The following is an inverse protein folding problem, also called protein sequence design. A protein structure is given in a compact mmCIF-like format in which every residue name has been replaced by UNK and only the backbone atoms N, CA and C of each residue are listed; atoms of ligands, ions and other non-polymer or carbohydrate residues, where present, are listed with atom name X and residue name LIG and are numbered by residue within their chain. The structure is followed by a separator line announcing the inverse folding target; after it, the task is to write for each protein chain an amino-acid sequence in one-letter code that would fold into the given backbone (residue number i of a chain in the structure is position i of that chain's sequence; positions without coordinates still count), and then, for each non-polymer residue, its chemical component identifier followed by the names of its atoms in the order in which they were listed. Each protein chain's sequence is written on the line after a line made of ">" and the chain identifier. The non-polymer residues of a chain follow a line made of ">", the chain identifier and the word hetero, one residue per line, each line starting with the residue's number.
data_IF_869390247821
#
_entry.id   IF_869390247821
#
_cell.length_a   1.000
_cell.length_b   1.000
_cell.length_c   1.000
_cell.angle_alpha   90.00
_cell.angle_beta   90.00
_cell.angle_gamma   90.00
#
_symmetry.space_group_name_H-M   'P 1'
#
loop_
_entity.id
_entity.type
_entity.pdbx_description
1 polymer ?
#
# COMPACT_ATOMS: atom_id res chain seq x y z
N UNK A 1 9.03 68.24 -32.57
CA UNK A 1 7.92 67.14 -33.10
C UNK A 1 8.87 65.57 -32.37
N UNK A 2 7.71 65.63 -31.59
CA UNK A 2 8.55 64.37 -30.56
C UNK A 2 7.75 63.14 -31.00
N UNK A 3 8.16 61.46 -31.46
CA UNK A 3 7.40 60.53 -31.76
C UNK A 3 7.25 60.12 -30.66
N UNK A 4 6.22 60.08 -29.65
CA UNK A 4 5.70 58.66 -28.91
C UNK A 4 5.57 57.40 -29.78
N UNK A 5 6.67 56.51 -29.01
CA UNK A 5 6.37 55.01 -29.54
C UNK A 5 5.69 54.42 -28.72
N UNK A 6 4.10 53.76 -28.65
CA UNK A 6 3.32 53.19 -27.55
C UNK A 6 4.37 51.42 -27.77
N UNK A 7 4.52 50.98 -26.98
CA UNK A 7 4.66 49.63 -26.37
C UNK A 7 3.49 49.00 -26.19
N UNK A 8 3.07 48.08 -26.97
CA UNK A 8 2.25 46.53 -26.64
C UNK A 8 2.42 45.59 -26.21
N UNK A 9 1.90 46.08 -24.38
CA UNK A 9 2.48 44.84 -23.91
C UNK A 9 1.19 43.39 -24.53
N UNK A 10 1.64 42.30 -24.85
CA UNK A 10 0.85 40.93 -25.08
C UNK A 10 0.77 40.85 -24.00
N UNK A 11 -0.50 40.29 -23.25
CA UNK A 11 -0.32 39.67 -21.79
C UNK A 11 -0.61 38.21 -22.43
N UNK A 12 0.11 37.29 -22.36
CA UNK A 12 -0.51 35.85 -22.89
C UNK A 12 -0.87 35.06 -21.66
N UNK A 13 -2.12 35.14 -21.40
CA UNK A 13 -2.68 34.43 -20.12
C UNK A 13 -2.81 33.11 -20.70
N UNK A 14 -2.04 32.37 -19.76
CA UNK A 14 -1.56 30.90 -19.74
C UNK A 14 -3.27 30.27 -19.05
N UNK A 15 -4.02 29.72 -19.97
CA UNK A 15 -5.04 29.21 -19.28
C UNK A 15 -4.44 27.64 -19.17
N UNK A 16 -4.49 26.98 -17.59
CA UNK A 16 -4.42 25.86 -17.09
C UNK A 16 -5.55 25.39 -17.60
N UNK A 17 -5.33 24.24 -18.30
CA UNK A 17 -6.60 23.24 -18.95
C UNK A 17 -6.30 22.18 -17.63
N UNK A 18 -7.55 22.26 -16.99
CA UNK A 18 -7.81 21.10 -15.74
C UNK A 18 -7.40 19.65 -16.32
N UNK A 19 -6.71 18.88 -16.09
CA UNK A 19 -6.38 17.60 -16.81
C UNK A 19 -7.47 16.83 -16.43
N UNK A 20 -8.46 16.52 -17.62
CA UNK A 20 -9.32 15.30 -17.52
C UNK A 20 -9.11 14.21 -17.37
N UNK A 21 -9.39 13.73 -16.04
CA UNK A 21 -8.83 12.41 -15.44
C UNK A 21 -10.05 11.51 -16.28
N UNK A 22 -9.01 10.75 -17.07
CA UNK A 22 -9.94 9.68 -18.20
C UNK A 22 -10.24 8.34 -17.42
N UNK A 23 -11.67 8.70 -16.75
CA UNK A 23 -12.14 7.92 -16.48
C UNK A 23 -12.26 6.65 -17.23
N UNK A 24 -12.02 5.99 -17.92
CA UNK A 24 -12.08 4.82 -18.68
C UNK A 24 -10.47 4.22 -18.44
N UNK A 25 -9.60 4.43 -17.62
CA UNK A 25 -8.74 3.90 -17.28
C UNK A 25 -8.43 3.70 -15.82
N UNK A 26 -9.35 4.08 -15.08
CA UNK A 26 -9.54 3.73 -13.47
C UNK A 26 -10.74 2.13 -13.80
N UNK A 27 -9.97 0.74 -12.78
CA UNK A 27 -10.86 -0.61 -12.52
C UNK A 27 -11.21 -0.29 -11.42
N UNK A 28 -11.04 0.56 -10.01
CA UNK A 28 -11.61 0.66 -9.40
C UNK A 28 -11.21 1.99 -8.65
N UNK A 29 -12.01 2.22 -7.61
CA UNK A 29 -11.37 3.40 -6.81
C UNK A 29 -11.99 3.15 -5.21
N UNK A 30 -11.41 2.99 -4.24
CA UNK A 30 -12.61 3.15 -2.96
C UNK A 30 -12.12 3.85 -2.02
N UNK A 31 -12.83 4.37 -1.86
CA UNK A 31 -13.44 5.95 -1.00
C UNK A 31 -13.40 5.99 0.48
N UNK A 32 -13.68 4.83 0.81
CA UNK A 32 -14.19 4.02 2.36
C UNK A 32 -15.67 4.58 2.97
N UNK A 33 -15.79 4.71 2.08
CA UNK A 33 -17.43 4.58 2.42
C UNK A 33 -18.21 4.06 3.86
N UNK A 34 -17.14 2.87 3.72
CA UNK A 34 -17.73 1.44 4.63
C UNK A 34 -16.58 0.69 4.62
N UNK A 35 -16.77 -0.21 5.49
CA UNK A 35 -15.96 -1.80 5.13
C UNK A 35 -16.70 -2.71 3.97
N UNK A 36 -17.81 -2.78 3.65
CA UNK A 36 -18.23 -3.60 2.71
C UNK A 36 -17.70 -4.35 2.25
N UNK A 37 -16.59 -3.79 1.70
CA UNK A 37 -15.94 -4.45 0.73
C UNK A 37 -14.45 -5.05 1.16
N UNK A 38 -14.22 -5.14 2.36
CA UNK A 38 -12.97 -5.40 3.20
C UNK A 38 -13.70 -6.63 4.24
N UNK A 39 -12.55 -7.43 4.12
CA UNK A 39 -12.62 -8.54 5.30
C UNK A 39 -11.46 -8.63 6.34
N UNK A 40 -11.59 -9.17 7.49
CA UNK A 40 -10.77 -8.80 8.14
C UNK A 40 -9.66 -10.21 8.37
N UNK A 41 -8.14 -9.97 7.98
CA UNK A 41 -7.44 -10.56 8.77
C UNK A 41 -6.59 -10.85 9.58
N UNK A 42 -7.10 -12.33 10.52
CA UNK A 42 -6.64 -12.35 12.23
C UNK A 42 -5.27 -13.41 12.23
N UNK A 43 -3.99 -13.05 12.32
CA UNK A 43 -3.02 -14.02 12.82
C UNK A 43 -3.44 -14.68 13.89
N UNK A 44 -3.35 -16.25 13.55
CA UNK A 44 -3.63 -17.06 15.13
C UNK A 44 -2.74 -16.92 16.25
N UNK A 45 -1.45 -16.45 16.11
CA UNK A 45 -0.89 -16.21 17.25
C UNK A 45 -0.71 -15.01 18.12
N UNK A 46 -1.13 -14.01 17.48
CA UNK A 46 -1.81 -12.64 17.65
C UNK A 46 -2.91 -12.27 18.32
N UNK A 47 -2.58 -12.04 19.84
CA UNK A 47 -4.17 -12.30 20.87
C UNK A 47 -5.08 -11.03 20.24
N UNK A 48 -4.07 -10.09 20.56
CA UNK A 48 -4.44 -8.19 20.16
C UNK A 48 -4.24 -7.65 19.03
N UNK A 49 -5.71 -7.30 18.37
CA UNK A 49 -5.95 -6.86 16.78
C UNK A 49 -5.76 -5.57 17.02
N UNK A 50 -5.50 -5.02 15.72
CA UNK A 50 -5.66 -3.61 15.37
C UNK A 50 -7.08 -3.21 14.80
N UNK A 51 -7.10 -1.91 14.77
CA UNK A 51 -8.50 -1.48 14.74
C UNK A 51 -9.25 -1.03 13.57
N UNK A 52 -9.61 -0.89 13.15
CA UNK A 52 -10.19 -0.44 11.46
C UNK A 52 -11.15 0.38 11.42
N UNK A 53 -11.36 1.59 11.31
CA UNK A 53 -12.60 2.28 11.61
C UNK A 53 -12.68 3.60 10.42
N UNK A 54 -14.30 3.21 10.52
CA UNK A 54 -14.56 4.81 9.03
C UNK A 54 -14.37 6.12 9.73
N UNK A 55 -13.84 7.34 9.32
CA UNK A 55 -14.45 8.44 10.03
C UNK A 55 -14.41 9.67 9.43
N UNK A 56 -14.91 10.29 9.98
CA UNK A 56 -15.12 11.72 8.94
C UNK A 56 -14.75 12.73 9.52
N UNK A 57 -13.86 13.76 8.80
CA UNK A 57 -13.57 15.45 9.16
C UNK A 57 -13.63 16.02 8.33
N UNK A 58 -14.48 17.55 8.36
CA UNK A 58 -15.10 18.17 7.88
C UNK A 58 -15.84 17.62 5.78
N UNK A 59 -16.84 16.55 6.19
CA UNK A 59 -17.67 16.28 5.28
C UNK A 59 -16.78 15.02 4.77
N UNK A 60 -15.22 14.79 4.73
CA UNK A 60 -14.24 14.12 4.00
C UNK A 60 -14.15 12.60 4.49
N UNK A 61 -14.87 11.68 4.20
CA UNK A 61 -14.53 10.50 4.94
C UNK A 61 -13.12 9.71 4.63
N UNK A 62 -12.93 8.65 5.70
CA UNK A 62 -11.40 7.94 5.31
C UNK A 62 -11.72 6.89 5.92
N UNK A 63 -10.45 5.97 6.19
CA UNK A 63 -10.24 4.77 7.09
C UNK A 63 -9.55 5.85 8.32
N UNK A 64 -9.72 5.01 9.00
CA UNK A 64 -8.69 5.09 10.23
C UNK A 64 -8.20 3.80 10.95
N UNK A 65 -6.61 3.99 10.43
CA UNK A 65 -6.10 2.47 11.39
C UNK A 65 -5.41 2.51 12.78
N UNK A 66 -5.90 2.19 13.76
CA UNK A 66 -5.09 1.99 15.21
C UNK A 66 -4.54 0.57 15.52
N UNK A 67 -3.05 0.60 16.17
CA UNK A 67 -2.46 -0.32 16.55
C UNK A 67 -2.05 0.07 18.35
N UNK A 68 -1.69 -1.04 19.40
CA UNK A 68 -1.52 -0.90 20.16
C UNK A 68 -1.01 -2.20 21.03
N UNK A 69 0.29 -2.67 20.80
CA UNK A 69 0.71 -4.06 20.72
C UNK A 69 0.57 -5.03 20.59
N UNK A 70 -0.37 -4.63 18.95
CA UNK A 70 -1.73 -5.71 18.47
C UNK A 70 -1.14 -5.59 16.72
N UNK A 71 -1.34 -6.54 16.04
CA UNK A 71 -1.19 -6.41 14.57
C UNK A 71 -2.99 -7.55 14.12
N UNK A 72 -3.07 -6.79 12.82
CA UNK A 72 -4.39 -7.78 11.73
C UNK A 72 -4.16 -6.57 10.90
N UNK A 73 -5.04 -7.26 9.79
CA UNK A 73 -5.04 -6.55 8.68
C UNK A 73 -6.57 -6.96 8.29
N UNK A 74 -6.98 -5.81 7.10
CA UNK A 74 -8.16 -5.56 5.85
C UNK A 74 -7.68 -6.34 4.61
N UNK A 75 -8.30 -6.91 3.95
CA UNK A 75 -8.13 -7.41 2.80
C UNK A 75 -9.59 -6.98 1.82
N UNK A 76 -9.14 -6.27 0.51
CA UNK A 76 -10.02 -5.96 0.13
C UNK A 76 -10.38 -7.39 -1.07
N UNK A 77 -11.89 -7.51 -1.21
CA UNK A 77 -12.60 -8.33 -1.74
C UNK A 77 -12.50 -8.56 -3.30
N UNK A 78 -12.49 -7.70 -3.78
CA UNK A 78 -11.99 -7.68 -5.39
C UNK A 78 -10.74 -7.90 -5.73
N UNK A 79 -10.00 -8.61 -6.42
CA UNK A 79 -8.56 -8.96 -7.54
C UNK A 79 -8.57 -8.31 -8.70
N UNK A 80 -7.56 -8.32 -9.13
CA UNK A 80 -7.04 -7.53 -10.52
C UNK A 80 -6.15 -8.12 -11.17
N UNK A 81 -6.22 -7.96 -12.76
CA UNK A 81 -4.91 -8.44 -13.06
C UNK A 81 -3.83 -7.41 -13.05
N UNK A 82 -2.71 -7.40 -12.79
CA UNK A 82 -1.82 -6.91 -12.51
C UNK A 82 -1.11 -6.22 -14.16
N UNK A 83 -1.44 -7.08 -15.00
CA UNK A 83 -0.44 -6.85 -16.47
C UNK A 83 -1.69 -5.85 -17.37
N UNK A 84 -2.89 -5.83 -16.98
CA UNK A 84 -4.06 -4.88 -17.57
C UNK A 84 -3.80 -3.64 -16.53
N UNK A 85 -3.96 -3.73 -15.26
CA UNK A 85 -3.84 -2.55 -14.31
C UNK A 85 -2.64 -2.29 -13.40
N UNK A 86 -1.55 -2.09 -14.38
CA UNK A 86 -0.80 -1.97 -13.33
C UNK A 86 -0.11 -1.13 -12.46
N UNK A 87 -0.72 0.21 -12.23
CA UNK A 87 -0.89 1.52 -11.30
C UNK A 87 -1.59 1.06 -10.20
N UNK A 88 -1.28 1.51 -9.37
CA UNK A 88 -1.84 2.08 -7.83
C UNK A 88 -1.50 3.43 -7.40
N UNK A 89 -2.48 3.91 -7.01
CA UNK A 89 -2.55 5.49 -6.23
C UNK A 89 -3.13 5.06 -5.13
N UNK A 90 -3.01 6.15 -3.87
CA UNK A 90 -3.63 6.09 -2.52
C UNK A 90 -3.46 7.59 -2.10
N UNK A 91 -3.91 7.82 -0.67
CA UNK A 91 -3.70 8.88 -0.21
C UNK A 91 -3.32 8.48 1.05
N UNK A 92 -2.37 8.30 2.11
CA UNK A 92 -2.20 7.96 3.30
C UNK A 92 -1.59 9.38 4.39
N UNK A 93 -1.95 9.06 5.83
CA UNK A 93 -1.23 9.59 6.46
C UNK A 93 -1.11 9.21 7.73
N UNK A 94 0.36 9.26 8.47
CA UNK A 94 0.46 8.80 9.85
C UNK A 94 0.90 9.95 10.80
N UNK A 95 -0.16 9.91 12.28
CA UNK A 95 -0.06 10.99 13.02
C UNK A 95 1.55 10.67 14.04
N UNK A 96 2.38 9.14 13.66
CA UNK A 96 3.72 8.92 14.39
C UNK A 96 3.63 7.63 13.79
N UNK A 97 5.37 7.63 13.88
CA UNK A 97 6.46 6.33 13.35
C UNK A 97 6.40 5.41 14.89
N UNK A 98 7.34 4.11 14.44
CA UNK A 98 7.93 3.39 15.58
C UNK A 98 9.32 3.93 15.84
N UNK A 99 9.74 4.63 17.13
CA UNK A 99 11.33 4.25 17.33
C UNK A 99 11.63 2.97 17.16
N UNK A 100 11.48 1.94 17.54
CA UNK A 100 12.12 0.83 17.47
C UNK A 100 11.78 -0.04 16.53
N UNK A 101 11.34 0.46 15.28
CA UNK A 101 10.91 -0.06 13.96
C UNK A 101 12.30 -0.48 13.24
N UNK A 102 12.32 -1.71 12.72
CA UNK A 102 13.37 -1.50 11.80
C UNK A 102 13.25 -2.63 10.96
N UNK A 103 13.25 -2.50 9.38
CA UNK A 103 13.42 -3.32 8.66
C UNK A 103 13.81 -4.77 7.76
N UNK A 104 15.04 -4.87 8.79
CA UNK A 104 15.89 -5.78 8.26
C UNK A 104 15.74 -7.02 9.49
N UNK A 105 14.74 -6.36 10.91
CA UNK A 105 15.05 -7.29 11.73
C UNK A 105 13.14 -7.84 12.10
N UNK A 106 13.00 -8.94 12.72
CA UNK A 106 11.82 -9.62 12.93
C UNK A 106 11.09 -8.59 14.03
N UNK A 107 12.40 -8.46 15.15
CA UNK A 107 12.05 -7.84 16.40
C UNK A 107 11.38 -6.16 16.28
N UNK A 108 11.41 -5.41 14.85
CA UNK A 108 11.22 -4.30 14.68
C UNK A 108 10.42 -4.54 13.20
N UNK A 109 9.83 -5.39 12.71
CA UNK A 109 9.05 -4.94 11.49
C UNK A 109 7.59 -4.87 11.64
N UNK A 110 7.78 -3.88 12.28
CA UNK A 110 6.17 -3.08 12.69
C UNK A 110 6.43 -1.95 11.34
N UNK A 111 5.29 -1.32 11.22
CA UNK A 111 4.65 -0.32 10.55
C UNK A 111 3.23 0.33 10.69
N UNK A 112 3.59 2.08 10.92
CA UNK A 112 2.46 2.85 11.39
C UNK A 112 0.94 2.32 10.70
N UNK A 113 1.42 1.85 9.30
CA UNK A 113 0.71 1.47 8.02
C UNK A 113 1.62 1.05 7.01
N UNK A 114 0.52 -0.31 6.38
CA UNK A 114 1.46 -1.06 5.22
C UNK A 114 0.13 -0.81 4.43
N UNK A 115 0.33 -1.00 2.89
CA UNK A 115 -0.75 -1.10 1.72
C UNK A 115 0.00 -2.62 1.05
N UNK A 116 -0.23 -3.64 0.73
CA UNK A 116 -0.24 -4.57 0.08
C UNK A 116 -0.78 -4.85 -0.57
N UNK A 117 0.11 -5.42 -1.45
CA UNK A 117 -0.28 -6.03 -2.86
C UNK A 117 0.26 -7.30 -2.80
N UNK A 118 -0.99 -8.36 -2.45
CA UNK A 118 -0.35 -9.84 -2.73
C UNK A 118 -0.90 -10.21 -3.88
N UNK A 119 -0.04 -11.01 -4.26
CA UNK A 119 -0.18 -12.00 -5.55
C UNK A 119 -0.59 -13.35 -5.47
N UNK A 120 -1.61 -14.04 -5.97
CA UNK A 120 -1.95 -15.09 -5.74
C UNK A 120 -1.05 -16.39 -6.32
N UNK A 121 -0.85 -17.56 -5.81
CA UNK A 121 -0.39 -18.66 -6.35
C UNK A 121 -1.44 -18.95 -7.39
N UNK A 122 -0.64 -19.10 -8.41
CA UNK A 122 -1.17 -20.17 -9.75
C UNK A 122 -0.97 -21.54 -9.38
N UNK A 123 -1.43 -22.63 -8.95
CA UNK A 123 -1.09 -24.30 -8.82
C UNK A 123 -0.81 -24.60 -10.36
N UNK A 124 -0.91 -23.61 -11.66
CA UNK A 124 -0.81 -24.55 -13.35
C UNK A 124 0.65 -23.91 -13.24
N UNK A 125 0.86 -23.18 -12.77
CA UNK A 125 2.56 -22.22 -13.34
C UNK A 125 3.86 -23.01 -12.58
N UNK A 126 3.49 -23.39 -11.17
CA UNK A 126 3.78 -23.91 -10.10
C UNK A 126 4.36 -25.00 -10.60
N UNK A 127 6.04 -25.36 -10.18
CA UNK A 127 6.61 -26.50 -9.77
C UNK A 127 5.82 -27.85 -9.49
N UNK A 128 6.31 -28.92 -9.47
CA UNK A 128 6.34 -29.97 -8.43
C UNK A 128 5.92 -29.98 -7.24
N UNK A 129 7.70 -29.50 -6.38
CA UNK A 129 7.61 -29.09 -5.49
C UNK A 129 6.76 -28.24 -4.65
N UNK A 130 6.65 -27.07 -5.35
CA UNK A 130 5.96 -25.86 -4.69
C UNK A 130 3.93 -26.15 -4.81
N UNK A 131 4.22 -27.15 -5.67
CA UNK A 131 2.73 -27.47 -5.63
C UNK A 131 2.35 -28.65 -4.46
N UNK A 132 3.27 -29.35 -4.35
CA UNK A 132 3.31 -30.05 -2.76
C UNK A 132 2.89 -29.01 -1.58
N UNK A 133 4.01 -28.54 -1.90
CA UNK A 133 4.29 -26.76 -0.10
C UNK A 133 3.12 -26.33 0.34
N UNK A 134 2.75 -25.44 -1.14
CA UNK A 134 1.08 -25.08 -1.06
C UNK A 134 -0.15 -25.67 -1.41
N UNK A 135 0.23 -27.25 -1.27
CA UNK A 135 -1.08 -28.13 -1.03
C UNK A 135 -1.04 -28.79 0.08
N UNK A 136 0.07 -28.72 1.19
CA UNK A 136 -0.23 -28.81 2.39
C UNK A 136 -0.30 -27.40 2.99
N UNK A 137 0.27 -26.40 2.95
CA UNK A 137 -0.25 -25.12 3.03
C UNK A 137 -2.18 -25.15 3.47
N UNK A 138 -2.65 -25.10 2.40
CA UNK A 138 -4.27 -25.37 1.70
C UNK A 138 -4.69 -26.52 3.05
N UNK A 139 -4.20 -27.38 2.99
CA UNK A 139 -4.84 -28.40 3.81
C UNK A 139 -5.03 -27.61 4.93
N UNK A 140 -4.35 -27.65 5.69
CA UNK A 140 -3.97 -26.54 7.11
C UNK A 140 -4.79 -25.38 7.39
N UNK A 141 -4.86 -24.48 6.48
CA UNK A 141 -5.56 -22.73 6.53
C UNK A 141 -6.31 -23.01 5.66
N UNK A 142 -7.34 -24.03 4.90
CA UNK A 142 -8.20 -24.09 4.35
C UNK A 142 -8.30 -23.22 2.74
N UNK A 143 -7.39 -22.56 2.45
CA UNK A 143 -6.78 -21.76 1.41
C UNK A 143 -5.51 -21.29 1.23
N UNK A 144 -4.71 -21.31 -0.02
CA UNK A 144 -3.48 -20.97 -0.58
C UNK A 144 -3.09 -20.07 -0.06
N UNK A 145 -1.96 -19.54 0.97
CA UNK A 145 -1.15 -18.39 0.69
C UNK A 145 -0.78 -18.05 -0.68
N UNK A 146 -0.76 -16.46 -0.37
CA UNK A 146 0.05 -15.61 -1.47
C UNK A 146 1.08 -16.12 -2.02
N UNK A 147 1.51 -16.13 -3.54
CA UNK A 147 2.77 -16.47 -3.94
C UNK A 147 3.88 -15.59 -3.51
N UNK A 148 3.68 -14.69 -3.49
CA UNK A 148 4.10 -13.40 -2.91
C UNK A 148 4.01 -12.08 -2.30
N UNK A 149 4.47 -10.81 -2.19
CA UNK A 149 4.09 -9.69 -1.37
C UNK A 149 4.61 -8.81 -1.96
N UNK A 150 4.43 -7.05 -2.61
CA UNK A 150 4.72 -6.58 -2.24
C UNK A 150 4.45 -5.33 -0.88
N UNK A 151 5.23 -5.38 -0.05
CA UNK A 151 4.64 -4.37 1.03
C UNK A 151 5.30 -2.86 1.14
N UNK A 152 4.27 -1.56 0.63
CA UNK A 152 4.23 -0.56 0.55
C UNK A 152 4.38 0.35 1.50
N UNK A 153 5.24 0.70 2.47
CA UNK A 153 5.47 1.19 4.16
C UNK A 153 5.51 2.64 4.20
N UNK A 154 5.09 2.67 5.36
CA UNK A 154 5.89 3.99 5.81
C UNK A 154 6.86 3.68 7.16
N UNK A 155 8.00 4.12 7.16
CA UNK A 155 8.67 3.68 8.66
C UNK A 155 9.42 4.99 9.23
N UNK A 156 9.90 4.58 10.30
CA UNK A 156 10.08 5.56 10.92
C UNK A 156 11.58 5.62 11.12
N UNK A 157 12.47 4.76 10.48
CA UNK A 157 13.90 4.45 10.39
C UNK A 157 14.34 5.61 8.95
N UNK A 158 15.67 6.14 9.01
CA UNK A 158 15.74 6.94 7.54
C UNK A 158 17.20 5.77 6.81
N UNK A 159 16.29 5.37 5.78
CA UNK A 159 16.94 4.32 5.13
C UNK A 159 17.31 4.78 3.48
N UNK A 160 18.05 4.41 3.12
CA UNK A 160 18.59 4.93 1.37
C UNK A 160 17.99 3.58 0.54
N UNK A 161 17.83 2.11 0.96
CA UNK A 161 17.10 1.73 0.13
C UNK A 161 15.89 1.34 0.03
N UNK A 162 15.49 1.67 -1.43
CA UNK A 162 13.82 1.86 -1.70
C UNK A 162 13.18 0.33 -1.73
N UNK A 163 13.66 -0.91 -1.83
CA UNK A 163 13.23 -2.18 -1.57
C UNK A 163 14.46 -3.58 -0.97
N UNK A 164 13.42 -3.79 -0.03
CA UNK A 164 13.95 -4.59 0.71
C UNK A 164 13.31 -5.77 0.87
N UNK A 165 14.23 -6.98 0.94
CA UNK A 165 13.65 -8.11 1.53
C UNK A 165 13.31 -8.79 2.68
N UNK A 166 11.93 -8.99 2.54
CA UNK A 166 11.57 -9.01 4.56
C UNK A 166 11.94 -9.92 5.32
N UNK A 167 12.60 -9.55 6.46
CA UNK A 167 13.09 -10.71 7.50
C UNK A 167 12.68 -11.77 7.86
N UNK A 168 11.34 -12.03 7.67
CA UNK A 168 10.41 -13.47 7.49
C UNK A 168 10.74 -14.07 6.49
N UNK A 169 10.34 -13.69 5.17
CA UNK A 169 10.42 -14.18 4.01
C UNK A 169 11.27 -14.09 2.80
N UNK A 170 12.01 -14.44 1.75
CA UNK A 170 11.73 -14.15 0.51
C UNK A 170 11.14 -13.75 -0.28
N UNK A 171 9.71 -14.03 0.28
CA UNK A 171 8.42 -13.81 -0.72
C UNK A 171 7.88 -12.50 -0.60
N UNK A 172 8.41 -11.72 0.02
CA UNK A 172 7.87 -10.64 0.78
C UNK A 172 8.90 -9.57 0.70
N UNK A 173 8.22 -8.37 0.22
CA UNK A 173 9.61 -7.30 -0.13
C UNK A 173 8.82 -6.03 0.16
N UNK A 174 9.85 -5.34 0.93
CA UNK A 174 9.42 -4.19 1.83
C UNK A 174 9.51 -3.15 0.70
N UNK A 175 8.62 -2.49 0.22
CA UNK A 175 8.94 -1.10 -0.91
C UNK A 175 8.72 0.10 0.36
N UNK A 176 10.07 1.18 0.96
CA UNK A 176 10.10 2.07 1.38
C UNK A 176 9.59 3.19 0.13
N UNK A 177 8.18 3.70 0.75
CA UNK A 177 8.19 5.07 -0.08
C UNK A 177 7.85 6.14 0.91
N UNK A 178 7.52 6.05 2.16
CA UNK A 178 7.94 7.29 3.28
C UNK A 178 8.64 6.72 4.22
N UNK A 179 9.85 7.89 4.83
CA UNK A 179 10.55 7.40 5.68
C UNK A 179 10.50 8.38 6.48
N UNK A 180 11.17 8.19 8.18
CA UNK A 180 11.30 9.46 8.99
C UNK A 180 10.02 9.69 9.81
N UNK A 181 10.42 10.84 9.85
CA UNK A 181 9.37 12.02 10.51
C UNK A 181 8.59 13.14 10.15
N UNK A 182 9.36 13.81 9.46
CA UNK A 182 9.02 15.19 8.10
C UNK A 182 8.20 15.26 8.43
N UNK A 183 7.05 14.41 7.49
CA UNK A 183 5.82 13.93 7.14
C UNK A 183 4.55 13.74 7.84
N UNK A 184 5.00 13.49 9.05
CA UNK A 184 3.86 13.40 10.14
C UNK A 184 2.77 13.85 10.11
N UNK A 185 1.78 13.57 10.33
CA UNK A 185 0.81 14.88 10.11
C UNK A 185 -0.23 15.27 9.01
N UNK A 186 0.57 14.90 7.79
CA UNK A 186 0.59 15.53 6.67
C UNK A 186 -0.12 14.39 5.97
N UNK A 187 -0.61 14.37 5.00
CA UNK A 187 -1.48 13.59 3.89
C UNK A 187 -0.59 13.86 2.83
N UNK A 188 0.05 12.27 1.93
CA UNK A 188 0.53 11.89 1.50
C UNK A 188 -0.27 11.05 -0.12
N UNK A 189 0.04 11.77 -1.38
CA UNK A 189 -0.39 10.71 -1.93
C UNK A 189 0.90 10.19 -2.84
N UNK A 190 0.47 8.90 -3.07
CA UNK A 190 1.78 8.07 -4.22
C UNK A 190 0.93 7.76 -5.16
N UNK A 191 2.19 7.30 -5.64
CA UNK A 191 1.81 6.32 -7.16
C UNK A 191 2.56 5.44 -7.89
N UNK A 192 2.23 4.40 -8.24
CA UNK A 192 3.52 3.56 -8.09
C UNK A 192 2.70 2.55 -9.28
N UNK A 193 4.03 1.80 -10.22
CA UNK A 193 3.54 1.16 -11.27
C UNK A 193 4.29 -0.77 -10.25
N UNK A 194 3.20 -1.20 -9.88
CA UNK A 194 3.68 -2.44 -9.33
C UNK A 194 3.60 -3.44 -10.33
N UNK A 195 4.12 -3.67 -11.36
CA UNK A 195 4.01 -4.67 -12.48
C UNK A 195 5.99 -4.22 -12.23
N UNK A 196 6.38 -3.00 -12.30
CA UNK A 196 7.95 -2.51 -12.40
C UNK A 196 8.26 -2.69 -11.14
N UNK A 197 7.63 -1.94 -10.27
CA UNK A 197 8.01 -2.44 -8.77
C UNK A 197 8.38 -4.17 -8.55
N UNK A 198 7.48 -4.68 -8.78
CA UNK A 198 7.78 -6.78 -8.57
C UNK A 198 8.84 -7.14 -9.37
N UNK A 199 8.94 -6.78 -10.51
CA UNK A 199 10.27 -7.21 -11.50
C UNK A 199 11.21 -6.24 -10.95
N UNK A 200 11.32 -5.70 -9.79
CA UNK A 200 12.66 -4.82 -9.42
C UNK A 200 12.84 -5.68 -8.51
N UNK A 201 12.23 -6.13 -7.40
CA UNK A 201 12.01 -6.52 -6.22
C UNK A 201 12.48 -7.96 -6.31
N UNK A 202 11.61 -8.68 -7.31
CA UNK A 202 12.17 -10.10 -7.63
C UNK A 202 12.98 -11.08 -8.72
N UNK A 203 13.52 -9.76 -9.49
CA UNK A 203 13.59 -10.24 -11.07
C UNK A 203 13.12 -11.35 -11.76
N UNK A 204 11.77 -11.16 -11.77
CA UNK A 204 10.69 -12.08 -12.63
C UNK A 204 9.66 -11.52 -12.51
N UNK A 205 8.23 -12.06 -13.63
CA UNK A 205 7.19 -11.64 -13.71
C UNK A 205 6.13 -12.06 -12.70
N UNK A 206 5.25 -11.04 -12.20
CA UNK A 206 4.48 -11.20 -11.37
C UNK A 206 3.62 -12.99 -11.26
N UNK A 207 2.98 -13.20 -10.88
CA UNK A 207 1.37 -14.07 -10.96
C UNK A 207 0.25 -12.62 -11.52
N UNK A 208 -0.35 -13.19 -12.59
CA UNK A 208 -1.10 -12.31 -13.16
C UNK A 208 -2.40 -12.01 -12.19
N UNK A 209 -2.83 -12.51 -11.31
CA UNK A 209 -3.80 -11.96 -10.07
C UNK A 209 -3.22 -11.54 -9.37
N UNK A 210 -3.37 -10.13 -8.73
CA UNK A 210 -3.53 -9.46 -7.29
C UNK A 210 -4.60 -8.71 -6.32
N UNK A 211 -4.21 -8.53 -5.59
CA UNK A 211 -5.16 -8.10 -4.66
C UNK A 211 -4.39 -7.46 -3.51
N UNK A 212 -5.38 -6.66 -2.80
CA UNK A 212 -5.13 -5.43 -1.87
C UNK A 212 -5.55 -5.74 -0.51
N UNK A 213 -4.31 -5.54 0.60
CA UNK A 213 -4.47 -5.32 1.94
C UNK A 213 -4.07 -4.24 2.46
N UNK A 214 -4.73 -3.68 3.81
CA UNK A 214 -3.93 -2.66 4.55
C UNK A 214 -3.87 -3.37 5.92
N UNK A 215 -2.76 -2.95 6.32
CA UNK A 215 -2.23 -3.18 7.73
C UNK A 215 -1.66 -2.10 8.94
N UNK A 216 -1.75 -2.32 9.66
CA UNK A 216 -1.20 -1.52 10.95
C UNK A 216 -0.61 -2.28 11.80
N UNK A 217 0.36 -2.51 12.82
CA UNK A 217 1.35 -3.77 13.03
C UNK A 217 1.93 -2.92 14.09
N UNK A 218 1.58 -3.63 15.52
CA UNK A 218 2.76 -2.95 16.49
C UNK A 218 3.31 -4.25 17.48
N UNK A 219 3.06 -5.58 16.97
CA UNK A 219 2.83 -6.56 18.24
C UNK A 219 4.42 -7.05 17.99
N UNK A 220 5.41 -6.19 17.54
CA UNK A 220 7.06 -6.70 17.56
C UNK A 220 7.62 -5.86 18.29
N UNK A 221 7.38 -4.55 18.20
CA UNK A 221 7.79 -2.92 18.72
C UNK A 221 7.48 -3.15 20.22
N UNK A 222 6.18 -3.06 20.31
CA UNK A 222 4.89 -3.03 21.40
C UNK A 222 5.22 -1.40 21.38
N UNK A 223 5.10 -0.84 19.78
CA UNK A 223 4.38 0.47 20.16
C UNK A 223 2.81 0.47 20.00
N UNK A 224 2.84 1.77 20.11
CA UNK A 224 1.33 2.00 19.19
C UNK A 224 1.43 3.05 17.79
N UNK A 225 0.29 2.92 16.67
CA UNK A 225 0.63 4.12 15.74
C UNK A 225 -1.42 4.72 15.42
N UNK A 226 -1.38 5.93 14.99
CA UNK A 226 -2.46 5.88 14.19
C UNK A 226 -2.13 6.27 12.83
N UNK A 227 -2.92 5.66 11.77
CA UNK A 227 -2.81 6.28 10.66
C UNK A 227 -3.99 6.26 10.00
N UNK A 228 -4.34 6.95 8.51
CA UNK A 228 -5.45 7.13 8.02
C UNK A 228 -5.46 6.53 6.32
N UNK A 229 -5.93 6.50 5.80
CA UNK A 229 -6.15 6.13 4.16
C UNK A 229 -7.23 7.03 3.80
N UNK A 230 -7.18 7.84 2.76
CA UNK A 230 -8.29 8.65 2.37
C UNK A 230 -9.35 7.77 0.94
N UNK A 231 -8.35 7.31 0.31
CA UNK A 231 -9.02 6.59 -0.97
C UNK A 231 -7.70 5.49 -1.63
N UNK A 232 -7.76 4.43 -2.25
CA UNK A 232 -7.16 3.77 -2.89
C UNK A 232 -7.74 3.26 -4.14
N UNK A 233 -6.69 3.43 -5.92
CA UNK A 233 -7.11 3.72 -6.88
C UNK A 233 -6.41 2.58 -7.30
N UNK A 234 -6.98 1.63 -8.28
CA UNK A 234 -6.40 0.81 -9.34
C UNK A 234 -6.36 0.84 -10.65
N UNK A 235 -5.38 1.32 -11.48
CA UNK A 235 -5.64 2.14 -12.85
C UNK A 235 -4.51 1.87 -13.80
N UNK A 236 -4.90 2.07 -15.60
CA UNK A 236 -4.14 1.47 -16.26
C UNK A 236 -2.38 2.47 -16.55
#
# INVERSE_FOLDING_TARGET
>A
MKLWQATLIFLIALTATPALCDSNNVLFREDFKNLSNWEPLYFPKIKEHSTYTIVSEKGHLFLKTESHRSASAIIYRRTFNVYDYPRMRWKWKVDNVYIKGNVREKSGDDYPIRVYVTFQYDPQRAGIGERLEYGIAKSLYGKYPPDSTLNYVWTGQEITERIITSPYTDRAKIVVLEKGRTKIGTWVEETVNILDDYRTAFGKDPPQTAGIAIMNDSDNTGEGAVSYVEYIEVFK
#
